data_IF_714039846981
#
_entry.id   IF_714039846981
#
_cell.length_a   1.000
_cell.length_b   1.000
_cell.length_c   1.000
_cell.angle_alpha   90.00
_cell.angle_beta   90.00
_cell.angle_gamma   90.00
#
_symmetry.space_group_name_H-M   'P 1'
#
loop_
_entity.id
_entity.type
_entity.pdbx_description
1 polymer ?
#
# COMPACT_ATOMS: atom_id res chain seq x y z
N UNK A 1 -6.86 9.23 -4.08
CA UNK A 1 -8.05 8.11 -4.59
C UNK A 1 -7.68 8.39 -5.82
N UNK A 2 -7.94 9.57 -6.12
CA UNK A 2 -8.37 9.37 -7.75
C UNK A 2 -7.38 8.95 -8.59
N UNK A 3 -6.19 9.65 -7.84
CA UNK A 3 -4.81 9.59 -8.81
C UNK A 3 -4.44 7.69 -8.49
N UNK A 4 -4.89 6.67 -7.43
CA UNK A 4 -4.49 5.10 -7.47
C UNK A 4 -5.52 4.86 -8.38
N UNK A 5 -6.92 5.52 -8.40
CA UNK A 5 -8.03 5.02 -9.08
C UNK A 5 -7.37 5.03 -11.00
N UNK A 6 -7.01 6.59 -11.53
CA UNK A 6 -6.27 6.27 -12.72
C UNK A 6 -4.94 5.55 -12.77
N UNK A 7 -3.85 5.57 -11.95
CA UNK A 7 -3.05 4.23 -12.14
C UNK A 7 -3.65 3.28 -12.53
N UNK A 8 -4.33 2.27 -11.37
CA UNK A 8 -5.19 1.13 -11.39
C UNK A 8 -5.64 0.99 -12.90
N UNK A 9 -6.63 1.77 -13.32
CA UNK A 9 -7.52 1.85 -14.68
C UNK A 9 -5.99 1.96 -15.64
N UNK A 10 -4.98 2.57 -15.80
CA UNK A 10 -3.98 2.20 -16.34
C UNK A 10 -3.02 0.87 -16.52
N UNK A 11 -2.56 0.33 -15.23
CA UNK A 11 -1.98 -0.61 -15.53
C UNK A 11 -2.78 -2.02 -15.72
N UNK A 12 -4.18 -1.82 -15.58
CA UNK A 12 -5.22 -2.75 -16.30
C UNK A 12 -5.32 -2.84 -17.66
N UNK A 13 -4.27 -1.73 -18.38
CA UNK A 13 -4.61 -2.11 -19.73
C UNK A 13 -3.29 -2.05 -20.42
N UNK A 14 -3.58 -3.94 -20.86
CA UNK A 14 -2.81 -4.46 -21.52
C UNK A 14 -1.94 -3.99 -22.85
N UNK A 15 -1.78 -2.77 -22.83
CA UNK A 15 -0.90 -1.73 -23.96
C UNK A 15 0.66 -1.83 -23.71
N UNK A 16 1.19 -3.14 -24.35
CA UNK A 16 2.63 -3.48 -24.02
C UNK A 16 2.78 -3.00 -25.62
N UNK A 17 3.62 -1.09 -25.85
CA UNK A 17 4.22 -1.19 -26.66
C UNK A 17 5.70 -1.43 -26.65
N UNK A 18 6.29 -1.14 -28.21
CA UNK A 18 7.59 -1.29 -28.40
C UNK A 18 8.73 -0.40 -27.49
N UNK A 19 7.90 0.76 -26.68
CA UNK A 19 9.13 1.15 -25.88
C UNK A 19 8.63 0.93 -24.28
N UNK A 20 6.95 0.58 -24.13
CA UNK A 20 6.96 -0.17 -22.62
C UNK A 20 6.51 -1.27 -22.77
N UNK A 21 7.58 -2.20 -22.19
CA UNK A 21 7.68 -3.21 -22.37
C UNK A 21 6.94 -4.10 -21.62
N UNK A 22 7.10 -3.66 -19.96
CA UNK A 22 6.71 -4.36 -19.06
C UNK A 22 4.79 -3.25 -18.82
N UNK A 23 4.78 -2.69 -19.77
CA UNK A 23 3.34 -1.86 -19.55
C UNK A 23 3.50 -0.80 -18.56
N UNK A 24 2.34 -0.60 -18.11
CA UNK A 24 2.11 0.46 -16.69
C UNK A 24 2.25 -0.13 -15.36
N UNK A 25 2.53 -1.69 -15.51
CA UNK A 25 2.23 -2.00 -13.94
C UNK A 25 2.88 -1.30 -12.76
N UNK A 26 4.05 0.00 -13.25
CA UNK A 26 4.46 0.54 -11.94
C UNK A 26 3.96 1.47 -11.41
N UNK A 27 3.09 1.93 -12.39
CA UNK A 27 2.26 3.11 -12.23
C UNK A 27 1.46 3.19 -10.96
N UNK A 28 0.99 1.85 -10.45
CA UNK A 28 0.19 1.75 -9.31
C UNK A 28 1.25 2.17 -7.93
N UNK A 29 2.60 1.12 -8.41
CA UNK A 29 3.29 1.87 -7.22
C UNK A 29 3.66 3.65 -7.09
N UNK A 30 4.16 3.73 -8.39
CA UNK A 30 4.34 5.29 -7.98
C UNK A 30 3.06 6.13 -7.57
N UNK A 31 2.09 6.08 -7.89
CA UNK A 31 0.67 6.41 -7.29
C UNK A 31 0.78 6.44 -5.83
N UNK A 32 0.74 5.23 -5.20
CA UNK A 32 0.85 4.78 -3.76
C UNK A 32 2.11 5.52 -3.25
N UNK A 33 2.54 5.91 -3.69
CA UNK A 33 3.89 6.34 -3.17
C UNK A 33 4.04 7.81 -2.70
N UNK A 34 3.43 8.76 -4.43
CA UNK A 34 3.23 10.00 -4.56
C UNK A 34 1.79 10.37 -3.22
N UNK A 35 0.94 9.23 -3.27
CA UNK A 35 -0.66 9.47 -2.58
C UNK A 35 0.18 9.35 -0.84
N UNK A 36 0.89 7.89 -0.40
CA UNK A 36 1.57 8.30 0.71
C UNK A 36 2.47 9.78 1.24
N UNK A 37 3.30 9.97 0.63
CA UNK A 37 4.19 11.21 0.80
C UNK A 37 3.48 12.57 0.79
N UNK A 38 2.49 12.48 -0.20
CA UNK A 38 1.24 13.72 0.13
C UNK A 38 0.48 14.21 1.45
N UNK A 39 -0.01 12.49 1.59
CA UNK A 39 -0.85 12.64 3.29
C UNK A 39 0.48 12.47 4.82
N UNK A 40 1.54 12.13 4.28
CA UNK A 40 2.74 12.43 5.06
C UNK A 40 2.67 13.78 5.58
N UNK A 41 3.15 14.35 4.26
CA UNK A 41 3.21 16.31 4.30
C UNK A 41 2.22 17.12 4.46
N UNK A 42 0.62 16.62 4.28
CA UNK A 42 -0.18 17.18 5.18
C UNK A 42 -0.25 17.20 6.06
N UNK A 43 -0.21 15.61 6.64
CA UNK A 43 -0.43 15.00 7.97
C UNK A 43 1.12 16.24 8.93
N UNK A 44 1.94 16.62 8.20
CA UNK A 44 2.83 16.95 9.13
C UNK A 44 2.49 18.49 9.65
N UNK A 45 1.74 19.34 8.18
CA UNK A 45 1.31 20.72 8.49
C UNK A 45 -0.09 21.05 9.48
N UNK A 46 -0.86 19.67 9.22
CA UNK A 46 -1.91 19.52 10.13
C UNK A 46 -1.32 19.79 12.03
N UNK A 47 -0.21 18.78 12.44
CA UNK A 47 0.28 18.50 13.20
C UNK A 47 1.01 19.82 13.81
N UNK A 48 1.77 20.66 12.86
CA UNK A 48 2.23 21.81 13.31
C UNK A 48 1.30 22.73 13.52
N UNK A 49 -0.15 23.14 12.25
CA UNK A 49 -0.99 23.32 13.11
C UNK A 49 -1.85 23.42 14.47
N UNK A 50 -1.78 22.32 14.89
CA UNK A 50 -2.50 21.65 16.13
C UNK A 50 -1.42 21.95 17.24
N UNK A 51 -0.31 22.49 17.09
CA UNK A 51 0.50 22.92 17.91
C UNK A 51 0.64 24.32 18.49
N UNK A 52 0.13 24.83 17.17
CA UNK A 52 0.28 26.56 17.70
C UNK A 52 -1.15 26.60 18.02
N UNK A 53 -2.62 26.02 18.00
CA UNK A 53 -3.91 26.41 18.59
C UNK A 53 -3.65 25.68 20.23
N UNK A 54 -2.76 25.08 20.53
CA UNK A 54 -2.92 24.92 21.74
C UNK A 54 -2.35 26.31 22.23
N UNK A 55 -1.28 27.03 22.06
CA UNK A 55 -1.04 28.02 22.67
C UNK A 55 -1.66 29.41 22.28
N UNK A 56 -2.61 29.10 21.09
CA UNK A 56 -3.62 30.86 20.55
C UNK A 56 -5.07 29.91 20.60
N UNK A 57 -5.97 30.64 21.48
CA UNK A 57 -7.18 29.83 21.70
C UNK A 57 -8.06 30.55 21.04
N UNK A 58 -8.27 29.87 19.65
CA UNK A 58 -8.77 30.63 18.55
C UNK A 58 -10.75 30.12 18.85
N UNK A 59 -10.88 31.09 18.83
CA UNK A 59 -13.50 30.24 18.99
C UNK A 59 -13.09 29.50 17.66
N UNK A 60 -13.42 28.42 17.50
CA UNK A 60 -13.62 27.58 16.61
C UNK A 60 -14.74 26.95 16.62
N UNK A 61 -15.41 27.53 15.00
CA UNK A 61 -17.08 26.93 14.60
C UNK A 61 -17.21 25.87 15.18
N UNK A 62 -17.66 25.18 16.64
CA UNK A 62 -17.80 24.12 16.89
C UNK A 62 -18.82 22.89 16.18
N UNK A 63 -19.73 24.17 15.57
CA UNK A 63 -21.27 23.56 15.15
C UNK A 63 -20.73 23.36 13.35
N UNK A 64 -19.99 23.94 13.04
CA UNK A 64 -19.13 23.19 11.69
C UNK A 64 -18.44 21.93 11.79
N UNK A 65 -17.37 21.91 12.79
CA UNK A 65 -16.77 20.78 13.05
C UNK A 65 -18.21 19.63 13.46
N UNK A 66 -18.96 19.97 13.83
CA UNK A 66 -19.92 18.72 14.18
C UNK A 66 -21.18 18.08 12.58
N UNK A 67 -21.29 19.63 11.77
CA UNK A 67 -22.29 18.81 10.81
C UNK A 67 -20.95 18.01 9.50
N UNK A 68 -19.77 18.46 9.85
CA UNK A 68 -18.54 17.97 8.89
C UNK A 68 -18.64 16.92 9.45
N UNK A 69 -18.15 16.41 11.08
CA UNK A 69 -18.26 14.99 11.35
C UNK A 69 -19.56 14.13 11.41
N UNK A 70 -20.40 14.62 11.52
CA UNK A 70 -21.97 13.84 11.09
C UNK A 70 -21.88 13.40 9.60
N UNK A 71 -21.18 14.34 8.20
CA UNK A 71 -21.60 13.82 7.06
C UNK A 71 -20.02 12.60 6.54
N UNK A 72 -19.07 12.50 7.48
CA UNK A 72 -17.86 11.94 7.64
C UNK A 72 -18.64 10.23 7.92
N UNK A 73 -19.53 10.29 9.18
CA UNK A 73 -20.43 9.29 9.52
C UNK A 73 -21.30 8.92 8.29
N UNK A 74 -21.71 9.25 8.09
CA UNK A 74 -22.57 9.05 7.35
C UNK A 74 -22.26 8.67 5.71
N UNK A 75 -21.60 9.20 5.51
CA UNK A 75 -20.89 9.00 4.08
C UNK A 75 -19.96 7.11 4.21
N UNK A 76 -19.18 7.38 5.12
CA UNK A 76 -18.07 6.02 5.99
C UNK A 76 -19.20 5.11 6.30
N UNK A 77 -19.99 5.48 7.13
CA UNK A 77 -21.22 4.42 7.82
C UNK A 77 -22.10 3.56 6.54
N UNK A 78 -22.45 4.52 5.58
CA UNK A 78 -23.07 4.12 4.52
C UNK A 78 -22.25 3.12 3.53
N UNK A 79 -20.72 3.49 3.21
CA UNK A 79 -20.45 2.39 2.99
C UNK A 79 -19.91 1.50 3.16
N UNK A 80 -19.48 1.33 4.84
CA UNK A 80 -19.28 -0.01 5.45
C UNK A 80 -20.45 -0.58 5.46
N UNK A 81 -21.73 -0.35 5.97
CA UNK A 81 -23.32 -0.87 5.16
C UNK A 81 -23.06 -1.86 3.77
N UNK A 82 -22.65 -1.63 2.85
CA UNK A 82 -22.63 -1.64 1.32
C UNK A 82 -21.52 -2.70 1.24
N UNK A 83 -20.01 -2.57 1.68
CA UNK A 83 -18.90 -3.86 1.88
C UNK A 83 -19.38 -4.35 2.89
N UNK A 84 -19.88 -4.23 3.79
CA UNK A 84 -20.06 -5.68 4.79
C UNK A 84 -20.20 -7.10 4.52
N UNK A 85 -21.12 -7.28 3.32
CA UNK A 85 -21.56 -8.68 2.97
C UNK A 85 -19.87 -9.22 2.17
N UNK A 86 -19.23 -8.24 1.39
CA UNK A 86 -18.53 -8.79 0.62
C UNK A 86 -17.11 -8.97 1.26
N UNK A 87 -16.84 -7.76 2.47
CA UNK A 87 -15.97 -8.40 3.48
C UNK A 87 -15.35 -9.76 3.69
N UNK A 88 -16.75 -10.64 3.94
CA UNK A 88 -16.13 -12.12 4.48
C UNK A 88 -15.62 -12.86 3.40
N UNK A 89 -15.93 -12.16 1.71
CA UNK A 89 -15.37 -13.36 0.80
C UNK A 89 -14.28 -12.87 0.14
N UNK A 90 -13.56 -11.93 0.50
CA UNK A 90 -12.33 -10.98 0.22
C UNK A 90 -11.61 -10.36 0.48
N UNK A 91 -10.24 -10.68 0.79
CA UNK A 91 -9.35 -9.86 1.74
C UNK A 91 -9.34 -8.86 1.32
N UNK A 92 -9.38 -8.17 -0.35
CA UNK A 92 -9.31 -6.73 -0.74
C UNK A 92 -10.45 -6.00 -0.03
N UNK A 93 -11.41 -6.57 -0.64
CA UNK A 93 -13.06 -5.80 0.09
C UNK A 93 -12.92 -5.92 1.87
N UNK A 94 -12.21 -6.54 2.40
CA UNK A 94 -11.66 -6.46 4.06
C UNK A 94 -11.42 -5.85 4.21
N UNK A 95 -10.17 -5.36 3.73
CA UNK A 95 -9.06 -4.25 3.81
C UNK A 95 -9.83 -2.79 3.67
N UNK A 96 -10.34 -2.57 2.57
CA UNK A 96 -11.76 -1.48 2.39
C UNK A 96 -12.50 -1.50 3.06
N UNK A 97 -13.08 -2.77 3.69
CA UNK A 97 -14.48 -2.39 4.96
C UNK A 97 -13.55 -1.96 5.91
N UNK A 98 -12.66 -2.64 6.66
CA UNK A 98 -11.48 -1.58 7.89
C UNK A 98 -11.00 -0.51 7.74
N UNK A 99 -10.68 0.12 6.73
CA UNK A 99 -10.15 1.59 6.27
C UNK A 99 -11.19 2.33 6.57
N UNK A 100 -12.59 2.00 5.86
CA UNK A 100 -13.91 2.90 5.92
C UNK A 100 -14.48 2.94 7.42
N UNK A 101 -14.25 1.62 8.15
CA UNK A 101 -14.69 1.86 9.70
C UNK A 101 -13.46 2.66 10.42
N UNK A 102 -12.54 2.39 9.99
CA UNK A 102 -11.84 3.05 11.14
C UNK A 102 -11.92 4.41 10.54
N UNK A 103 -12.06 5.55 9.30
CA UNK A 103 -12.42 6.69 8.83
C UNK A 103 -14.00 6.95 9.73
N UNK A 104 -14.55 6.26 9.56
CA UNK A 104 -15.95 5.95 10.83
C UNK A 104 -16.06 6.50 12.34
N UNK A 105 -15.01 5.47 12.83
CA UNK A 105 -14.64 5.53 13.94
C UNK A 105 -14.03 7.43 14.41
N UNK A 106 -13.17 7.45 13.49
CA UNK A 106 -11.99 8.83 13.79
C UNK A 106 -13.30 9.63 13.44
N UNK A 107 -14.16 10.01 12.36
CA UNK A 107 -15.26 10.67 12.36
C UNK A 107 -16.44 11.02 13.85
N UNK A 108 -16.51 9.58 14.29
CA UNK A 108 -16.88 9.90 15.57
C UNK A 108 -16.41 10.48 16.71
N UNK A 109 -14.66 10.02 16.91
CA UNK A 109 -13.95 11.00 17.70
C UNK A 109 -14.01 12.21 17.69
N UNK A 110 -14.12 12.98 16.10
CA UNK A 110 -14.15 14.52 16.05
C UNK A 110 -15.57 14.74 16.96
N UNK A 111 -16.93 14.39 16.43
CA UNK A 111 -18.37 14.39 17.08
C UNK A 111 -18.06 14.89 18.16
N UNK A 112 -17.57 13.53 18.71
CA UNK A 112 -17.58 13.74 20.41
C UNK A 112 -17.10 15.00 20.68
N UNK A 113 -15.60 15.50 19.98
CA UNK A 113 -15.11 16.55 20.73
C UNK A 113 -15.51 17.62 20.40
N UNK A 114 -16.15 18.06 18.87
CA UNK A 114 -17.04 19.19 18.57
C UNK A 114 -18.23 19.43 19.47
N UNK A 115 -18.72 18.24 20.23
CA UNK A 115 -19.94 18.05 20.78
C UNK A 115 -19.48 18.81 22.44
N UNK A 116 -18.17 18.59 22.71
CA UNK A 116 -17.14 18.70 23.91
C UNK A 116 -17.50 20.61 23.95
N UNK A 117 -16.81 20.83 22.79
CA UNK A 117 -16.45 21.73 22.38
C UNK A 117 -17.44 23.36 22.32
N UNK A 118 -18.92 22.77 21.98
CA UNK A 118 -20.35 23.55 21.75
C UNK A 118 -21.26 23.47 23.37
N UNK A 119 -20.48 22.51 23.94
CA UNK A 119 -21.43 22.30 25.34
C UNK A 119 -20.78 22.37 26.68
N UNK A 120 -19.32 22.44 26.61
CA UNK A 120 -18.20 22.78 27.34
C UNK A 120 -17.39 24.15 27.33
N UNK A 121 -17.00 24.61 26.25
CA UNK A 121 -16.18 25.42 25.68
C UNK A 121 -14.69 25.23 25.72
N UNK A 122 -14.26 23.74 25.82
CA UNK A 122 -13.29 23.15 25.42
C UNK A 122 -12.20 23.16 24.26
N UNK A 123 -12.07 24.34 24.05
CA UNK A 123 -11.41 24.59 22.34
C UNK A 123 -10.09 24.06 22.35
N UNK A 124 -9.31 23.29 23.41
CA UNK A 124 -8.07 22.49 23.23
C UNK A 124 -8.26 20.90 22.67
N UNK A 125 -9.56 20.44 23.02
CA UNK A 125 -9.74 19.34 22.05
C UNK A 125 -9.62 19.10 20.75
N UNK A 126 -10.00 20.50 19.92
CA UNK A 126 -9.56 19.90 18.39
C UNK A 126 -8.13 20.37 18.16
N UNK A 127 -7.56 20.74 18.91
CA UNK A 127 -5.97 20.55 19.06
C UNK A 127 -5.47 19.32 19.38
N UNK A 128 -6.00 18.89 20.17
CA UNK A 128 -5.35 17.59 20.80
C UNK A 128 -5.94 16.53 19.65
N UNK A 129 -7.08 16.58 19.08
CA UNK A 129 -7.73 15.09 17.94
C UNK A 129 -7.01 15.36 17.03
N UNK A 130 -7.08 16.82 16.24
CA UNK A 130 -6.01 17.10 15.28
C UNK A 130 -4.44 16.15 15.40
N UNK A 131 -4.12 16.62 16.48
CA UNK A 131 -2.47 16.04 16.96
C UNK A 131 -2.52 14.37 16.60
N UNK A 132 -3.72 13.70 17.26
CA UNK A 132 -3.47 12.48 17.28
C UNK A 132 -4.17 11.96 16.19
N UNK A 133 -5.07 12.46 15.12
CA UNK A 133 -5.55 11.76 13.72
C UNK A 133 -4.12 12.53 12.98
N UNK A 134 -3.05 13.59 13.12
CA UNK A 134 -2.10 13.76 12.01
C UNK A 134 -1.24 12.45 12.40
N UNK A 135 -0.55 12.41 13.90
CA UNK A 135 0.60 11.13 14.26
C UNK A 135 -0.02 10.10 13.74
N UNK A 136 -1.62 9.16 13.45
CA UNK A 136 -2.03 8.39 13.23
C UNK A 136 -1.95 8.06 11.74
N UNK A 137 -2.15 9.41 10.61
CA UNK A 137 -2.33 9.33 9.47
C UNK A 137 -0.53 9.27 8.78
N UNK A 138 0.35 9.80 9.91
CA UNK A 138 1.58 9.45 9.47
C UNK A 138 1.84 7.85 9.52
N UNK A 139 1.36 7.57 10.89
CA UNK A 139 1.84 6.50 11.12
C UNK A 139 1.39 5.41 9.49
N UNK A 140 0.38 5.24 9.55
CA UNK A 140 -0.32 4.30 8.45
C UNK A 140 0.19 4.73 7.08
N UNK A 141 0.56 5.83 6.96
CA UNK A 141 1.51 6.07 5.68
C UNK A 141 2.59 5.71 5.60
N UNK A 142 3.21 5.68 6.36
CA UNK A 142 4.99 5.20 6.79
C UNK A 142 5.27 4.32 5.77
N UNK A 143 4.22 3.39 6.20
CA UNK A 143 4.73 1.52 5.81
C UNK A 143 4.37 1.58 4.48
N UNK A 144 2.90 2.15 3.64
CA UNK A 144 3.01 2.39 2.39
C UNK A 144 4.24 2.91 1.49
N UNK A 145 4.84 4.16 2.49
CA UNK A 145 5.74 4.47 1.51
C UNK A 145 6.78 3.78 1.87
N UNK A 146 7.15 3.42 2.68
CA UNK A 146 8.43 2.39 3.01
C UNK A 146 8.19 1.48 1.81
N UNK A 147 7.40 0.94 1.56
CA UNK A 147 6.93 -0.87 0.77
C UNK A 147 7.06 0.14 -0.50
N UNK A 148 6.28 0.93 -0.75
CA UNK A 148 6.16 1.55 -2.25
C UNK A 148 7.72 2.16 -2.88
N UNK A 149 8.74 2.16 -2.02
CA UNK A 149 9.79 2.87 -1.87
C UNK A 149 10.88 1.73 -2.35
N UNK A 150 10.50 0.67 -1.88
CA UNK A 150 11.31 -0.71 -1.67
C UNK A 150 11.33 -1.36 -2.79
N UNK A 151 10.17 -1.38 -3.47
CA UNK A 151 9.68 -2.08 -5.08
C UNK A 151 9.87 -1.25 -6.02
N UNK A 152 9.86 0.12 -5.71
CA UNK A 152 10.54 1.16 -7.05
C UNK A 152 12.25 1.02 -6.73
N UNK A 153 12.54 0.74 -5.86
CA UNK A 153 14.69 0.38 -5.81
C UNK A 153 14.61 -1.13 -6.14
N UNK A 154 13.97 -1.83 -6.90
CA UNK A 154 14.08 -3.04 -6.78
C UNK A 154 14.40 -4.21 -5.97
N UNK A 155 13.70 -4.03 -4.77
CA UNK A 155 13.91 -4.85 -3.35
C UNK A 155 13.13 -6.36 -4.03
N UNK A 156 14.19 -7.39 -3.30
CA UNK A 156 13.19 -8.72 -3.14
C UNK A 156 11.95 -8.17 -1.88
N UNK A 157 11.04 -9.24 -2.66
CA UNK A 157 9.49 -9.49 -1.72
C UNK A 157 10.28 -10.52 -0.66
N UNK A 158 9.64 -9.63 0.73
CA UNK A 158 9.70 -9.99 2.30
C UNK A 158 9.79 -11.56 1.98
N UNK A 159 9.00 -12.22 1.84
CA UNK A 159 8.36 -13.50 1.79
C UNK A 159 9.64 -14.38 0.72
N UNK A 160 10.31 -13.44 -0.28
CA UNK A 160 11.25 -14.68 -1.09
C UNK A 160 12.64 -14.85 -0.19
N UNK A 161 13.30 -15.60 -0.02
CA UNK A 161 14.59 -15.71 0.55
C UNK A 161 15.55 -16.24 -0.94
N UNK A 162 16.39 -15.92 -1.10
CA UNK A 162 17.15 -15.60 -2.60
C UNK A 162 18.29 -17.10 -2.34
N UNK A 163 18.15 -17.17 -1.00
CA UNK A 163 19.42 -18.52 -0.87
C UNK A 163 18.50 -19.81 -0.88
N UNK A 164 17.22 -19.90 -0.38
CA UNK A 164 16.22 -20.63 -0.60
C UNK A 164 15.88 -20.96 -2.04
N UNK A 165 15.33 -19.92 -2.74
CA UNK A 165 15.05 -20.16 -4.21
C UNK A 165 16.65 -20.87 -5.15
N UNK A 166 17.52 -20.42 -4.75
CA UNK A 166 19.09 -20.85 -5.49
C UNK A 166 19.27 -22.39 -5.04
N UNK A 167 19.30 -22.79 -3.70
CA UNK A 167 19.08 -24.50 -3.52
C UNK A 167 17.97 -24.93 -3.78
N UNK A 168 16.95 -24.69 -3.90
CA UNK A 168 16.21 -25.59 -5.39
C UNK A 168 16.40 -25.84 -6.48
N UNK A 169 16.79 -24.43 -7.17
CA UNK A 169 17.07 -24.43 -8.45
C UNK A 169 18.01 -25.50 -8.68
N UNK A 170 19.24 -25.48 -8.07
CA UNK A 170 20.32 -26.77 -7.85
C UNK A 170 20.03 -27.95 -8.03
N UNK A 171 18.45 -27.68 -6.89
CA UNK A 171 18.13 -29.57 -7.09
C UNK A 171 17.81 -29.90 -8.51
N UNK A 172 17.53 -29.30 -9.31
CA UNK A 172 17.14 -29.30 -10.48
C UNK A 172 18.04 -30.70 -10.97
N UNK A 173 17.67 -31.56 -11.99
CA UNK A 173 18.66 -32.56 -12.40
C UNK A 173 19.01 -31.61 -13.77
N UNK A 174 20.81 -31.91 -13.87
CA UNK A 174 21.32 -31.39 -14.98
C UNK A 174 21.99 -29.89 -14.56
N UNK A 175 21.58 -29.14 -13.33
CA UNK A 175 22.04 -27.86 -12.49
C UNK A 175 23.24 -28.08 -11.78
N UNK A 176 24.44 -27.42 -11.90
CA UNK A 176 25.82 -27.65 -11.35
C UNK A 176 25.35 -26.76 -10.73
N UNK A 177 24.94 -24.87 -10.97
CA UNK A 177 25.36 -23.93 -10.13
C UNK A 177 24.76 -23.09 -10.46
N UNK A 178 24.25 -22.08 -9.82
CA UNK A 178 23.18 -20.64 -10.12
C UNK A 178 23.98 -19.66 -9.30
N UNK A 179 24.39 -18.66 -9.91
CA UNK A 179 24.96 -17.40 -9.32
C UNK A 179 24.55 -15.97 -10.14
N UNK A 180 24.60 -14.92 -9.40
CA UNK A 180 23.87 -13.85 -10.00
C UNK A 180 22.62 -13.77 -9.83
N UNK A 181 22.19 -14.60 -8.69
CA UNK A 181 20.87 -14.46 -8.80
C UNK A 181 19.76 -12.74 -7.94
N UNK A 182 19.65 -12.26 -8.69
CA UNK A 182 18.61 -11.05 -8.93
C UNK A 182 17.27 -11.64 -8.85
N UNK A 183 16.56 -10.87 -7.35
CA UNK A 183 15.12 -10.95 -7.69
C UNK A 183 14.54 -9.56 -7.35
N UNK A 184 13.83 -8.79 -8.03
CA UNK A 184 12.87 -7.89 -7.83
C UNK A 184 11.39 -7.38 -8.11
N UNK A 185 10.39 -6.87 -7.72
CA UNK A 185 9.38 -7.05 -7.64
C UNK A 185 8.90 -5.49 -8.75
N UNK A 186 7.66 -6.15 -9.40
CA UNK A 186 7.47 -5.16 -10.37
C UNK A 186 6.38 -3.98 -9.67
N UNK A 187 5.09 -5.01 -9.37
CA UNK A 187 4.14 -4.07 -8.16
C UNK A 187 3.72 -5.65 -7.32
N UNK A 188 2.88 -5.12 -6.32
CA UNK A 188 2.17 -6.43 -5.31
C UNK A 188 2.87 -7.97 -6.03
N UNK A 189 2.23 -8.13 -7.02
CA UNK A 189 2.21 -9.31 -7.77
C UNK A 189 3.39 -10.04 -8.66
N UNK A 190 3.47 -8.84 -9.33
CA UNK A 190 4.48 -9.71 -10.47
C UNK A 190 6.07 -9.58 -9.96
N UNK A 191 6.68 -10.44 -9.67
CA UNK A 191 8.36 -10.91 -9.39
C UNK A 191 8.99 -11.43 -10.35
N UNK A 192 9.89 -10.75 -10.31
CA UNK A 192 11.24 -11.46 -11.87
C UNK A 192 12.07 -11.60 -10.54
N UNK A 193 12.90 -13.01 -11.63
CA UNK A 193 14.16 -13.63 -11.57
C UNK A 193 15.14 -13.08 -12.41
N UNK A 194 16.35 -12.53 -12.33
CA UNK A 194 17.69 -13.07 -13.07
C UNK A 194 18.93 -14.03 -12.57
N UNK A 195 19.08 -14.99 -13.30
CA UNK A 195 20.15 -15.60 -12.79
C UNK A 195 20.65 -16.17 -14.14
N UNK A 196 22.30 -16.40 -13.55
CA UNK A 196 23.16 -17.54 -14.33
C UNK A 196 22.92 -18.53 -13.80
N UNK A 197 22.89 -19.44 -15.01
CA UNK A 197 23.27 -21.34 -14.36
C UNK A 197 24.01 -22.16 -14.85
N UNK A 198 24.96 -23.00 -14.22
CA UNK A 198 25.79 -23.70 -14.59
C UNK A 198 25.34 -24.81 -14.97
N UNK A 199 25.71 -25.55 -16.23
CA UNK A 199 25.03 -26.98 -16.20
C UNK A 199 26.14 -28.02 -15.79
N UNK A 200 25.82 -28.96 -15.87
CA UNK A 200 27.26 -30.38 -15.54
C UNK A 200 28.03 -30.42 -16.58
N UNK A 201 27.25 -30.50 -18.19
CA UNK A 201 27.88 -30.95 -18.86
C UNK A 201 27.11 -30.26 -20.09
N UNK A 202 27.55 -29.97 -21.36
CA UNK A 202 26.96 -29.80 -22.74
C UNK A 202 25.49 -30.33 -22.51
N UNK A 203 24.22 -29.30 -22.72
CA UNK A 203 23.03 -29.94 -23.05
C UNK A 203 22.89 -29.27 -24.83
N UNK A 204 21.72 -30.13 -25.00
CA UNK A 204 21.15 -29.91 -26.09
C UNK A 204 20.08 -28.50 -25.87
N UNK A 205 19.50 -27.99 -26.86
CA UNK A 205 18.70 -26.84 -26.37
C UNK A 205 16.89 -27.47 -26.50
N UNK A 206 16.83 -28.69 -26.58
CA UNK A 206 15.58 -29.43 -26.30
C UNK A 206 15.71 -30.02 -25.10
N UNK A 207 16.48 -30.04 -24.41
CA UNK A 207 16.80 -30.94 -23.22
C UNK A 207 16.82 -29.08 -22.39
N UNK A 208 17.45 -28.20 -22.71
CA UNK A 208 17.23 -27.01 -21.99
C UNK A 208 16.00 -26.40 -21.64
N UNK A 209 15.10 -26.58 -22.94
CA UNK A 209 14.05 -25.62 -22.66
C UNK A 209 12.60 -26.59 -21.41
N UNK A 210 13.13 -27.86 -21.20
CA UNK A 210 12.76 -28.92 -20.51
C UNK A 210 13.31 -28.73 -19.07
N UNK A 211 14.33 -27.65 -19.00
CA UNK A 211 14.92 -27.86 -17.45
C UNK A 211 14.17 -25.95 -17.32
N UNK A 212 13.81 -25.41 -18.37
CA UNK A 212 13.64 -24.10 -17.97
C UNK A 212 12.43 -24.45 -17.33
N UNK A 213 11.33 -25.31 -18.23
CA UNK A 213 9.89 -25.19 -18.15
C UNK A 213 9.78 -25.60 -16.28
N UNK A 214 10.40 -26.86 -15.79
CA UNK A 214 10.59 -27.12 -14.54
C UNK A 214 10.92 -26.09 -13.56
N UNK A 215 11.74 -25.38 -13.95
CA UNK A 215 12.38 -24.03 -13.16
C UNK A 215 11.26 -22.96 -12.77
N UNK A 216 10.48 -22.70 -13.96
CA UNK A 216 9.39 -21.74 -13.76
C UNK A 216 8.60 -22.63 -13.49
N UNK A 217 7.78 -23.80 -13.59
CA UNK A 217 7.04 -24.57 -12.50
C UNK A 217 6.93 -24.38 -11.02
N UNK A 218 8.60 -24.45 -10.65
CA UNK A 218 9.06 -24.68 -9.37
C UNK A 218 9.44 -23.29 -8.87
N UNK A 219 9.26 -22.24 -9.21
CA UNK A 219 9.61 -21.10 -8.63
C UNK A 219 7.75 -20.44 -8.65
N UNK A 220 6.94 -20.71 -9.34
CA UNK A 220 5.50 -20.63 -9.98
C UNK A 220 4.81 -21.16 -8.62
N UNK A 221 4.99 -22.26 -7.85
CA UNK A 221 4.63 -22.85 -6.57
C UNK A 221 4.86 -22.18 -5.21
N UNK A 222 5.70 -21.07 -5.18
CA UNK A 222 6.52 -20.63 -4.08
C UNK A 222 5.97 -19.02 -3.93
#
# INVERSE_FOLDING_TARGET
MVISYVANLLSNKKKQTKQYTFGYKRAEIIAAFINATSLIVIAIFLGIEAIKRFYSVNEIQAILVIWLAILGIAVNGFSVLLLKKDAHHNLNMKTAYLHLLTDMLTSVAVLIGGLLMKYYQIYWIDALLTLIISMYLIYMSWDILKTSTKILMLFAPKHVNIDEVAQEVIKVRGIKNIHHVHIWQLNEYDCHIEAHIEFNEDIKLSEFDLICEKIEQLLLEK
#
